data_IF_329772120167
#
_entry.id   IF_329772120167
#
_cell.length_a   1.000
_cell.length_b   1.000
_cell.length_c   1.000
_cell.angle_alpha   90.00
_cell.angle_beta   90.00
_cell.angle_gamma   90.00
#
_symmetry.space_group_name_H-M   'P 1'
#
loop_
_entity.id
_entity.type
_entity.pdbx_description
1 polymer ?
#
# COMPACT_ATOMS: atom_id res chain seq x y z
N UNK A 1 -25.34 8.50 3.45
CA UNK A 1 -24.90 7.09 3.79
C UNK A 1 -23.78 6.23 2.57
N UNK A 2 -22.64 6.53 2.54
CA UNK A 2 -21.76 5.69 1.38
C UNK A 2 -21.32 4.38 1.58
N UNK A 3 -21.98 3.64 1.28
CA UNK A 3 -21.93 2.03 0.95
C UNK A 3 -20.19 1.71 0.78
N UNK A 4 -19.67 1.47 1.76
CA UNK A 4 -18.20 1.11 1.62
C UNK A 4 -18.24 -0.33 0.94
N UNK A 5 -17.04 -0.52 0.02
CA UNK A 5 -17.14 -2.06 -0.70
C UNK A 5 -16.05 -2.32 0.74
N UNK A 6 -16.88 -3.57 0.86
CA UNK A 6 -15.54 -4.88 2.32
C UNK A 6 -14.52 -5.45 1.32
N UNK A 7 -14.65 -5.55 -0.04
CA UNK A 7 -14.11 -5.86 -1.04
C UNK A 7 -13.48 -5.28 -2.13
N UNK A 8 -12.57 -5.88 -2.72
CA UNK A 8 -11.40 -4.99 -4.23
C UNK A 8 -11.35 -6.48 -4.91
N UNK A 9 -11.87 -6.09 -5.71
CA UNK A 9 -11.52 -7.26 -7.06
C UNK A 9 -10.37 -6.45 -7.86
N UNK A 10 -9.37 -7.65 -8.39
CA UNK A 10 -8.10 -7.56 -8.51
C UNK A 10 -7.87 -6.59 -9.74
N UNK A 11 -9.03 -6.60 -10.77
CA UNK A 11 -9.20 -5.57 -11.70
C UNK A 11 -9.22 -3.98 -10.99
N UNK A 12 -10.01 -4.04 -10.24
CA UNK A 12 -10.29 -2.92 -9.27
C UNK A 12 -8.80 -1.79 -8.20
N UNK A 13 -8.41 -2.93 -8.20
CA UNK A 13 -7.29 -3.06 -7.38
C UNK A 13 -6.12 -2.71 -8.46
N UNK A 14 -5.78 -3.15 -9.48
CA UNK A 14 -4.39 -3.16 -10.42
C UNK A 14 -5.24 -1.03 -11.13
N UNK A 15 -6.51 -0.97 -11.33
CA UNK A 15 -6.57 0.52 -11.83
C UNK A 15 -6.51 1.11 -10.46
N UNK A 16 -6.34 1.35 -9.30
CA UNK A 16 -6.40 1.90 -8.11
C UNK A 16 -4.68 1.86 -8.15
N UNK A 17 -3.91 1.24 -8.81
CA UNK A 17 -2.11 1.30 -8.63
C UNK A 17 -2.31 2.05 -9.78
N UNK A 18 -3.09 2.50 -10.99
CA UNK A 18 -2.23 2.59 -12.00
C UNK A 18 -3.05 4.52 -12.37
N UNK A 19 -3.83 4.70 -11.16
CA UNK A 19 -4.18 6.26 -11.07
C UNK A 19 -3.26 6.88 -10.62
N UNK A 20 -2.73 7.79 -11.29
CA UNK A 20 -1.91 8.65 -10.99
C UNK A 20 -2.34 9.66 -10.61
N UNK A 21 -3.52 10.29 -10.33
CA UNK A 21 -4.14 11.38 -9.45
C UNK A 21 -3.88 10.45 -7.66
N UNK A 22 -3.90 9.12 -7.14
CA UNK A 22 -3.68 9.04 -6.37
C UNK A 22 -2.26 8.81 -5.76
N UNK A 23 -1.32 9.67 -4.47
CA UNK A 23 -0.26 10.27 -4.36
C UNK A 23 0.17 8.53 -4.19
N UNK A 24 1.30 8.56 -4.29
CA UNK A 24 2.34 7.29 -4.32
C UNK A 24 2.47 6.31 -2.82
N UNK A 25 2.20 7.03 -1.81
CA UNK A 25 2.38 6.93 -0.12
C UNK A 25 1.12 5.86 -0.51
N UNK A 26 -0.46 6.20 -0.99
CA UNK A 26 -1.38 5.32 -0.77
C UNK A 26 -1.62 4.29 -2.00
N UNK A 27 -1.18 4.31 -2.98
CA UNK A 27 -0.36 3.35 -3.62
C UNK A 27 0.18 2.26 -3.70
N UNK A 28 0.91 2.60 -2.68
CA UNK A 28 2.19 2.00 -1.60
C UNK A 28 1.99 1.13 -0.71
N UNK A 29 0.98 2.02 0.15
CA UNK A 29 0.50 0.97 1.32
C UNK A 29 -0.56 0.42 0.87
N UNK A 30 -1.26 0.32 -0.30
CA UNK A 30 -2.56 -1.05 -0.34
C UNK A 30 -1.59 -1.69 -1.06
N UNK A 31 -1.05 -1.87 -2.19
CA UNK A 31 -0.23 -2.56 -2.25
C UNK A 31 0.59 -3.43 -1.48
N UNK A 32 1.43 -3.39 -0.33
CA UNK A 32 1.66 -3.85 0.53
C UNK A 32 0.66 -4.31 1.54
N UNK A 33 -0.43 -4.13 1.53
CA UNK A 33 -1.68 -4.89 2.09
C UNK A 33 -2.28 -5.88 1.65
N UNK A 34 -2.42 -5.85 0.11
CA UNK A 34 -2.62 -6.92 -0.55
C UNK A 34 -1.50 -7.90 -0.62
N UNK A 35 -0.52 -7.77 -0.93
CA UNK A 35 0.66 -8.83 -1.08
C UNK A 35 1.27 -9.37 0.58
N UNK A 36 1.10 -8.78 1.53
CA UNK A 36 1.63 -9.36 3.05
C UNK A 36 -0.15 -9.63 3.58
N UNK A 37 0.73 -9.60 5.06
CA UNK A 37 -0.65 -10.17 5.85
C UNK A 37 -0.89 -9.29 7.53
N UNK A 38 -0.05 -8.54 6.38
CA UNK A 38 0.72 -7.56 7.92
C UNK A 38 -0.38 -6.19 7.86
N UNK A 39 -0.65 -5.56 9.09
CA UNK A 39 -1.38 -4.63 9.70
C UNK A 39 -1.28 -3.63 8.80
N UNK A 40 -2.27 -2.97 8.46
CA UNK A 40 -1.93 -1.66 8.57
C UNK A 40 -0.88 -0.65 9.29
N UNK A 41 -1.64 -0.56 10.54
CA UNK A 41 -1.12 -0.13 11.54
C UNK A 41 0.49 -0.36 11.70
N UNK A 42 0.68 -1.13 11.68
CA UNK A 42 2.15 -2.44 11.39
C UNK A 42 3.06 -1.87 10.00
N UNK A 43 2.17 -1.51 9.17
CA UNK A 43 2.91 -0.64 8.10
C UNK A 43 3.32 0.85 7.88
N UNK A 44 2.33 1.14 8.75
CA UNK A 44 2.39 2.75 9.11
C UNK A 44 4.17 3.38 9.51
N UNK A 45 3.85 2.09 10.68
CA UNK A 45 5.38 2.34 11.71
C UNK A 45 6.35 1.86 11.37
N UNK A 46 6.29 1.80 9.92
CA UNK A 46 7.72 1.49 9.36
C UNK A 46 8.77 2.03 9.13
N UNK A 47 9.87 2.09 8.81
CA UNK A 47 10.62 3.00 8.80
C UNK A 47 11.50 2.78 7.10
N UNK A 48 12.33 3.38 6.68
CA UNK A 48 13.09 3.30 5.54
C UNK A 48 13.92 1.75 5.45
N UNK A 49 14.32 1.81 6.81
CA UNK A 49 15.21 0.78 7.07
C UNK A 49 14.97 -0.63 7.10
N UNK A 50 13.62 -0.76 7.20
CA UNK A 50 12.69 -1.85 7.26
C UNK A 50 12.16 -2.45 6.02
N UNK A 51 12.28 -1.82 4.82
CA UNK A 51 11.74 -1.75 3.53
C UNK A 51 12.44 -3.14 2.90
N UNK A 52 13.86 -3.66 2.98
CA UNK A 52 13.87 -5.07 2.95
C UNK A 52 13.81 -6.05 3.57
N UNK A 53 12.95 -5.99 4.34
CA UNK A 53 12.18 -7.15 5.51
C UNK A 53 10.72 -7.51 5.25
N UNK A 54 9.93 -5.75 4.23
CA UNK A 54 9.10 -6.16 4.23
C UNK A 54 8.67 -6.17 2.72
N UNK A 55 9.73 -6.69 1.56
CA UNK A 55 10.30 -6.40 1.05
C UNK A 55 9.84 -8.50 0.10
N UNK A 56 8.54 -8.68 -0.99
CA UNK A 56 8.14 -9.64 -0.43
C UNK A 56 9.38 -10.80 -1.06
N UNK A 57 9.99 -11.38 0.20
CA UNK A 57 11.05 -12.25 -0.18
C UNK A 57 10.35 -13.49 -0.98
N UNK A 58 10.73 -13.16 -2.96
CA UNK A 58 10.75 -14.59 -3.11
C UNK A 58 9.91 -14.94 -4.11
N UNK A 59 8.62 -15.36 -3.49
CA UNK A 59 7.88 -15.96 -3.88
C UNK A 59 6.40 -15.16 -5.05
N UNK A 60 6.94 -14.14 -5.20
CA UNK A 60 6.06 -13.12 -6.04
C UNK A 60 7.20 -11.90 -6.44
N UNK A 61 8.63 -11.48 -6.27
CA UNK A 61 9.73 -10.76 -6.63
C UNK A 61 9.45 -10.52 -8.39
N UNK A 62 9.09 -11.87 -8.87
CA UNK A 62 9.03 -12.27 -10.63
C UNK A 62 7.36 -11.97 -11.12
N UNK A 63 6.44 -11.45 -10.26
CA UNK A 63 5.75 -11.33 -10.49
C UNK A 63 5.15 -9.66 -11.14
N UNK A 64 4.48 -9.55 -11.72
CA UNK A 64 3.63 -7.79 -12.04
C UNK A 64 3.51 -6.82 -10.81
N UNK A 65 3.21 -7.87 -9.92
CA UNK A 65 2.92 -6.83 -8.66
C UNK A 65 4.12 -6.88 -7.72
N UNK A 66 4.67 -7.55 -8.00
CA UNK A 66 6.08 -7.48 -7.22
C UNK A 66 7.01 -6.70 -7.87
N UNK A 67 7.11 -6.36 -9.24
CA UNK A 67 7.77 -5.26 -10.22
C UNK A 67 6.96 -3.96 -9.74
N UNK A 68 5.96 -4.24 -9.39
CA UNK A 68 5.26 -3.06 -9.39
C UNK A 68 5.23 -2.05 -7.94
N UNK A 69 5.86 -3.23 -6.95
CA UNK A 69 5.97 -2.66 -5.33
C UNK A 69 7.61 -2.57 -5.64
N UNK A 70 7.89 -2.84 -5.99
CA UNK A 70 9.83 -2.62 -6.15
C UNK A 70 9.52 -1.14 -7.08
N UNK A 71 8.27 -0.32 -7.62
CA UNK A 71 8.39 0.64 -8.57
C UNK A 71 8.28 1.62 -7.60
N UNK A 72 6.98 1.45 -6.64
CA UNK A 72 6.62 2.38 -6.14
C UNK A 72 7.21 2.43 -4.70
N UNK A 73 7.49 1.28 -4.32
CA UNK A 73 8.74 1.27 -3.19
C UNK A 73 9.61 2.36 -3.26
N UNK A 74 10.81 2.48 -4.59
CA UNK A 74 11.93 3.05 -5.16
C UNK A 74 11.19 4.71 -5.12
N UNK A 75 9.83 4.91 -5.97
CA UNK A 75 9.47 6.22 -5.82
C UNK A 75 9.13 6.81 -4.20
N UNK A 76 8.39 6.14 -3.59
CA UNK A 76 8.57 6.37 -1.90
C UNK A 76 9.14 6.67 -0.87
N UNK A 77 10.31 5.65 -1.60
CA UNK A 77 11.43 5.94 -1.06
C UNK A 77 12.55 7.31 -1.19
N UNK A 78 12.65 7.50 -2.32
CA UNK A 78 13.57 8.32 -3.24
C UNK A 78 14.97 7.68 -3.00
N UNK A 79 15.75 9.21 -2.24
CA UNK A 79 17.15 9.20 -1.81
C UNK A 79 17.12 8.78 -0.41
N UNK A 80 16.07 8.99 0.51
CA UNK A 80 15.91 8.71 1.70
C UNK A 80 16.86 7.08 2.37
N UNK A 81 17.26 7.70 2.82
CA UNK A 81 18.26 6.62 3.94
C UNK A 81 17.44 6.41 5.49
N UNK A 82 16.96 7.28 5.90
CA UNK A 82 15.87 7.38 7.36
C UNK A 82 14.78 7.94 7.36
N UNK A 83 14.12 7.32 8.28
CA UNK A 83 12.73 8.06 8.32
C UNK A 83 11.49 7.58 7.88
N UNK A 84 9.92 7.94 8.35
CA UNK A 84 9.02 7.08 7.87
C UNK A 84 8.82 6.61 6.77
N UNK A 85 8.64 4.94 6.14
CA UNK A 85 8.46 4.32 4.93
C UNK A 85 7.32 5.51 4.14
N UNK A 86 6.25 5.07 4.66
CA UNK A 86 5.01 6.25 4.34
C UNK A 86 5.23 7.46 4.68
N UNK A 87 5.76 8.19 4.01
CA UNK A 87 5.54 9.84 4.61
C UNK A 87 5.04 10.59 3.84
N UNK A 88 4.71 11.98 3.94
CA UNK A 88 3.88 12.88 3.09
C UNK A 88 4.72 14.22 3.59
N UNK A 89 5.44 14.08 3.01
CA UNK A 89 6.59 15.61 3.06
C UNK A 89 7.29 15.22 4.08
N UNK A 90 7.54 15.71 5.04
CA UNK A 90 8.52 15.76 6.31
C UNK A 90 7.75 14.47 7.70
N UNK A 91 5.76 14.72 7.17
CA UNK A 91 5.93 13.64 8.07
C UNK A 91 5.34 12.22 8.12
N UNK A 92 4.96 11.59 9.05
CA UNK A 92 4.49 9.62 8.92
C UNK A 92 2.78 10.29 8.33
N UNK A 93 2.78 9.44 7.04
CA UNK A 93 1.06 8.95 6.98
C UNK A 93 0.29 8.85 8.55
N UNK A 94 -0.79 9.20 8.57
CA UNK A 94 -1.22 8.95 9.69
C UNK A 94 -2.17 8.10 9.08
N UNK A 95 -3.20 6.98 10.26
CA UNK A 95 -4.07 6.55 10.32
C UNK A 95 -5.61 6.94 9.47
N UNK A 96 -5.54 8.33 10.32
CA UNK A 96 -6.72 9.09 9.35
C UNK A 96 -7.37 9.04 7.99
N UNK A 97 -5.45 9.28 7.58
CA UNK A 97 -5.53 9.83 5.92
C UNK A 97 -5.40 9.08 5.56
N UNK A 98 -4.88 7.82 5.93
CA UNK A 98 -4.92 6.43 5.05
C UNK A 98 -6.41 5.91 4.83
N UNK A 99 -7.00 5.74 5.85
CA UNK A 99 -8.27 5.46 5.97
C UNK A 99 -9.22 5.94 5.45
N UNK A 100 -9.33 7.71 5.60
CA UNK A 100 -9.90 8.79 4.70
C UNK A 100 -9.95 8.75 2.99
N UNK A 101 -8.26 8.90 2.44
CA UNK A 101 -7.88 8.30 1.23
C UNK A 101 -8.68 6.95 0.61
N UNK A 102 -8.74 6.39 1.72
CA UNK A 102 -9.34 4.28 1.05
C UNK A 102 -10.71 4.77 0.80
N UNK A 103 -11.59 5.16 1.78
CA UNK A 103 -12.78 6.02 1.40
C UNK A 103 -13.46 6.50 0.64
N UNK A 104 -12.18 7.76 -0.10
CA UNK A 104 -12.37 8.69 -0.89
C UNK A 104 -12.68 7.66 -2.21
N UNK A 105 -11.90 6.87 -2.55
CA UNK A 105 -12.01 5.83 -3.37
C UNK A 105 -12.98 4.77 -3.73
N UNK A 106 -13.48 4.78 -2.79
CA UNK A 106 -14.65 3.65 -1.88
C UNK A 106 -14.49 2.31 -1.12
N UNK A 107 -13.34 2.18 -0.53
CA UNK A 107 -12.99 1.38 0.12
C UNK A 107 -12.90 1.34 1.49
N UNK A 108 -12.99 -0.04 2.33
CA UNK A 108 -12.45 0.28 3.87
C UNK A 108 -10.92 -0.11 3.45
N UNK A 109 -10.16 0.61 4.20
CA UNK A 109 -8.98 0.21 4.23
C UNK A 109 -8.31 -1.63 4.54
N UNK A 110 -9.32 -1.77 5.14
CA UNK A 110 -8.71 -3.26 5.66
C UNK A 110 -9.17 -4.23 4.70
N UNK A 111 -10.17 -3.66 3.34
CA UNK A 111 -10.42 -4.52 2.09
C UNK A 111 -9.57 -4.92 1.28
N UNK A 112 -8.50 -4.26 1.05
CA UNK A 112 -7.03 -4.30 0.51
C UNK A 112 -6.39 -5.95 1.06
N UNK A 113 -6.44 -5.66 2.53
CA UNK A 113 -5.29 -6.53 2.78
C UNK A 113 -6.51 -8.13 2.94
N UNK A 114 -7.75 -8.14 3.15
CA UNK A 114 -8.94 -8.97 3.46
C UNK A 114 -8.99 -9.91 1.82
N UNK A 115 -8.78 -8.56 0.67
CA UNK A 115 -9.05 -9.45 -0.51
C UNK A 115 -7.28 -9.74 -1.18
N UNK A 116 -6.66 -9.03 -0.50
CA UNK A 116 -5.44 -9.68 -1.11
C UNK A 116 -5.06 -10.97 -0.53
N UNK A 117 -5.26 -11.33 0.76
CA UNK A 117 -5.27 -13.06 1.24
C UNK A 117 -6.30 -13.82 0.50
N UNK A 118 -7.50 -13.69 -0.26
CA UNK A 118 -8.27 -14.57 -1.26
C UNK A 118 -7.69 -14.74 -2.35
N UNK A 119 -6.74 -13.92 -3.21
CA UNK A 119 -6.28 -13.87 -4.43
C UNK A 119 -4.60 -14.87 -4.61
N UNK A 120 -4.49 -15.25 -3.32
CA UNK A 120 -2.98 -15.70 -2.86
C UNK A 120 -3.32 -16.83 -2.52
#
# INVERSE_FOLDING_TARGET
>A
MTIMADSVSFERFERLLDDESIPVVHRALWLLLWQSDVRVLDLLALEVTDVERIRPVAAGAESELGERADALLGRLVGDRATGPLFAVGSRALSWDEAVRVAKEHGHAIHAFRTSGRRHR
#
